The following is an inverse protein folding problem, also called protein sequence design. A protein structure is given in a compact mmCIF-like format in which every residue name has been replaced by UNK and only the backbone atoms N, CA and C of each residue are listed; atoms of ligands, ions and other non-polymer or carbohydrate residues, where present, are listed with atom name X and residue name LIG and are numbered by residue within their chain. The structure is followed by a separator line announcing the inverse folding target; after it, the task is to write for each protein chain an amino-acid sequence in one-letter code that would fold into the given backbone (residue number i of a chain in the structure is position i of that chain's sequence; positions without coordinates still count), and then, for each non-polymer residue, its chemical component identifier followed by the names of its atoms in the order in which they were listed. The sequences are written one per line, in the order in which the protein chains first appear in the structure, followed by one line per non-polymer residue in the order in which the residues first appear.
data_IF_349264209168
#
_entry.id   IF_349264209168
#
_cell.length_a   1.000
_cell.length_b   1.000
_cell.length_c   1.000
_cell.angle_alpha   90.00
_cell.angle_beta   90.00
_cell.angle_gamma   90.00
#
_symmetry.space_group_name_H-M   'P 1'
#
loop_
_entity.id
_entity.type
_entity.pdbx_description
1 polymer ?
#
# COMPACT_ATOMS: atom_id res chain seq x y z
N UNK A 1 1.82 -3.94 25.80
CA UNK A 1 1.27 -4.27 24.58
C UNK A 1 0.86 -3.55 24.06
N UNK A 2 1.35 -2.60 22.71
CA UNK A 2 1.04 -1.30 22.12
C UNK A 2 -0.83 -1.17 21.93
N UNK A 3 -1.52 -0.47 21.80
CA UNK A 3 -2.77 -0.18 21.83
C UNK A 3 -3.04 1.32 20.90
N UNK A 4 -3.80 0.85 20.38
CA UNK A 4 -4.64 2.11 19.54
C UNK A 4 -4.92 2.90 19.63
N UNK A 5 -4.31 4.68 19.05
CA UNK A 5 -5.05 5.67 19.78
C UNK A 5 -6.25 5.72 18.54
N UNK A 6 -6.68 5.67 19.54
CA UNK A 6 -8.48 6.06 19.09
C UNK A 6 -9.58 7.15 19.95
N UNK A 7 -10.19 8.06 19.73
CA UNK A 7 -10.75 8.88 20.31
C UNK A 7 -12.11 8.88 19.85
N UNK A 8 -13.34 8.50 20.61
CA UNK A 8 -14.71 8.39 20.30
C UNK A 8 -14.92 9.78 20.17
N UNK A 9 -14.80 10.32 20.98
CA UNK A 9 -15.34 11.96 20.32
C UNK A 9 -14.70 12.18 19.19
N UNK A 10 -14.24 12.06 18.25
CA UNK A 10 -13.99 12.47 17.13
C UNK A 10 -14.95 11.55 16.03
N UNK A 11 -15.42 10.35 16.61
CA UNK A 11 -16.20 9.79 15.56
C UNK A 11 -17.82 10.65 16.15
N UNK A 12 -17.96 10.48 17.45
CA UNK A 12 -19.30 11.36 17.83
C UNK A 12 -19.32 13.19 17.24
N UNK A 13 -18.67 13.38 16.70
CA UNK A 13 -18.17 14.86 16.15
C UNK A 13 -18.12 14.65 15.06
N UNK A 14 -18.07 13.64 14.47
CA UNK A 14 -17.70 13.74 12.95
C UNK A 14 -18.80 14.36 11.45
N UNK A 15 -18.91 15.33 11.14
CA UNK A 15 -19.80 15.96 10.41
C UNK A 15 -20.27 15.19 8.95
N UNK A 16 -19.33 14.47 8.43
CA UNK A 16 -19.13 13.46 7.38
C UNK A 16 -19.57 12.24 7.49
N UNK A 17 -19.08 11.33 8.00
CA UNK A 17 -18.84 9.67 8.16
C UNK A 17 -18.20 9.30 6.89
N UNK A 18 -17.52 9.91 6.38
CA UNK A 18 -16.82 9.55 5.29
C UNK A 18 -16.25 7.97 4.89
N UNK A 19 -15.53 7.73 5.80
CA UNK A 19 -14.71 6.48 6.48
C UNK A 19 -15.79 5.35 5.68
N UNK A 20 -16.91 5.51 6.18
CA UNK A 20 -18.22 4.43 5.85
C UNK A 20 -18.91 5.16 4.84
N UNK A 21 -19.64 5.97 4.80
CA UNK A 21 -20.43 6.40 3.36
C UNK A 21 -19.39 6.56 1.92
N UNK A 22 -18.42 6.72 2.10
CA UNK A 22 -16.99 6.69 0.89
C UNK A 22 -17.12 5.07 0.82
N UNK A 23 -17.41 4.22 1.65
CA UNK A 23 -17.10 2.62 1.23
C UNK A 23 -17.51 1.82 0.01
N UNK A 24 -16.74 1.67 -0.97
CA UNK A 24 -17.14 1.05 -2.40
C UNK A 24 -17.78 -0.29 -2.44
N UNK A 25 -17.92 -0.94 -1.36
CA UNK A 25 -18.55 -2.27 -0.84
C UNK A 25 -19.87 -2.29 -0.25
N UNK A 26 -19.92 -1.34 0.99
CA UNK A 26 -21.32 -1.00 1.82
C UNK A 26 -21.71 0.20 1.11
N UNK A 27 -23.21 0.53 1.46
CA UNK A 27 -23.86 1.49 1.37
C UNK A 27 -24.34 2.14 2.51
N UNK A 28 -24.12 2.97 3.19
CA UNK A 28 -24.32 4.01 4.02
C UNK A 28 -24.88 5.18 4.18
N UNK A 29 -26.06 5.85 4.79
CA UNK A 29 -25.81 7.08 5.32
C UNK A 29 -24.83 7.38 5.99
N UNK A 30 -24.67 9.11 6.17
CA UNK A 30 -24.02 9.71 7.41
C UNK A 30 -24.49 9.17 8.49
N UNK A 31 -25.88 9.29 9.20
CA UNK A 31 -25.70 9.19 10.49
C UNK A 31 -25.64 7.14 10.86
N UNK A 32 -25.79 6.38 10.31
CA UNK A 32 -25.77 5.26 10.14
C UNK A 32 -24.24 4.92 9.99
N UNK A 33 -23.49 5.61 9.58
CA UNK A 33 -22.10 5.17 9.19
C UNK A 33 -21.44 5.87 10.48
N UNK A 34 -21.82 6.93 10.79
CA UNK A 34 -21.01 7.73 12.58
C UNK A 34 -21.28 6.62 13.60
N UNK A 35 -22.73 6.24 13.61
CA UNK A 35 -23.23 5.55 14.57
C UNK A 35 -22.68 3.82 14.63
N UNK A 36 -22.50 3.37 13.81
CA UNK A 36 -21.74 2.11 13.51
C UNK A 36 -20.07 2.21 13.96
N UNK A 37 -19.67 3.48 13.47
CA UNK A 37 -18.09 3.40 14.01
C UNK A 37 -17.95 3.93 15.64
N UNK A 38 -19.13 4.21 16.49
CA UNK A 38 -19.19 5.01 17.72
C UNK A 38 -19.33 3.33 18.21
N UNK A 39 -20.38 2.55 17.76
CA UNK A 39 -21.09 1.15 18.07
C UNK A 39 -19.54 0.02 18.22
N UNK A 40 -18.69 0.35 16.95
CA UNK A 40 -17.19 -0.46 17.28
C UNK A 40 -16.29 -0.08 18.31
N UNK A 41 -15.99 1.32 18.38
CA UNK A 41 -15.36 2.08 19.27
C UNK A 41 -15.80 1.23 20.79
N UNK A 42 -16.89 1.28 20.89
CA UNK A 42 -17.38 0.49 22.30
C UNK A 42 -17.17 -0.80 22.58
N UNK A 43 -16.36 -1.42 21.15
CA UNK A 43 -16.65 -2.81 21.49
C UNK A 43 -18.11 -3.58 21.24
N UNK A 44 -19.19 -2.88 20.78
CA UNK A 44 -20.79 -3.87 20.72
C UNK A 44 -20.22 -4.07 19.25
N UNK A 45 -21.71 -4.98 18.78
CA UNK A 45 -21.57 -5.35 17.27
C UNK A 45 -21.67 -4.30 16.28
N UNK A 46 -21.25 -4.36 15.05
CA UNK A 46 -21.64 -3.68 13.61
C UNK A 46 -21.66 -4.80 12.84
N UNK A 47 -22.56 -4.51 11.59
CA UNK A 47 -22.99 -4.92 10.57
C UNK A 47 -21.32 -4.70 10.01
N UNK A 48 -20.60 -3.93 9.99
CA UNK A 48 -19.87 -3.36 9.25
C UNK A 48 -18.47 -4.13 9.29
N UNK A 49 -17.84 -5.05 10.98
CA UNK A 49 -17.46 -5.80 10.95
C UNK A 49 -17.34 -7.19 10.01
N UNK A 50 -18.66 -7.65 9.55
CA UNK A 50 -18.89 -8.57 8.96
C UNK A 50 -19.00 -8.30 7.38
N UNK A 51 -19.44 -6.95 6.79
CA UNK A 51 -19.51 -6.68 5.50
C UNK A 51 -17.81 -6.36 4.93
N UNK A 52 -16.97 -5.64 6.22
CA UNK A 52 -15.96 -4.98 5.78
C UNK A 52 -14.89 -6.20 4.82
N UNK A 53 -14.60 -5.89 3.41
CA UNK A 53 -13.91 -6.19 2.73
C UNK A 53 -12.11 -6.47 2.97
N UNK A 54 -11.81 -5.56 4.00
CA UNK A 54 -10.18 -4.53 4.22
C UNK A 54 -9.67 -4.18 3.29
N UNK A 55 -9.73 -3.78 2.56
CA UNK A 55 -9.66 -2.89 1.49
C UNK A 55 -8.89 -1.58 1.77
N UNK A 56 -8.64 -0.76 2.85
CA UNK A 56 -7.89 0.32 3.52
C UNK A 56 -8.85 1.45 3.26
N UNK A 57 -9.78 1.28 2.44
CA UNK A 57 -10.83 3.13 2.11
C UNK A 57 -11.06 3.84 3.30
N UNK A 58 -11.65 3.30 4.55
CA UNK A 58 -11.87 3.62 5.56
C UNK A 58 -10.81 4.71 5.90
N UNK A 59 -9.59 4.31 6.15
CA UNK A 59 -8.14 4.36 6.81
C UNK A 59 -7.89 6.17 5.60
N UNK A 60 -7.76 6.52 4.55
CA UNK A 60 -7.41 7.08 3.71
C UNK A 60 -8.19 8.15 3.80
N UNK A 61 -9.84 7.78 3.84
CA UNK A 61 -11.13 8.85 3.95
C UNK A 61 -11.23 9.07 4.70
N UNK A 62 -10.75 8.66 5.97
CA UNK A 62 -10.96 9.70 7.79
C UNK A 62 -9.72 10.91 7.72
N UNK A 63 -10.13 12.01 7.42
CA UNK A 63 -8.89 12.89 7.34
C UNK A 63 -8.78 13.74 8.89
N UNK A 64 -9.56 12.80 9.50
CA UNK A 64 -9.33 13.16 11.17
C UNK A 64 -8.24 12.09 12.09
N UNK A 65 -7.78 11.58 11.20
CA UNK A 65 -6.68 10.98 12.35
C UNK A 65 -6.71 9.82 12.69
N UNK A 66 -7.98 9.14 12.69
CA UNK A 66 -8.82 8.54 13.70
C UNK A 66 -8.76 7.45 13.41
N UNK A 67 -8.02 7.03 12.70
CA UNK A 67 -7.34 5.32 12.12
C UNK A 67 -8.62 3.92 11.97
N UNK A 68 -9.99 4.54 11.56
CA UNK A 68 -10.90 3.55 11.59
C UNK A 68 -10.32 1.93 11.04
N UNK A 69 -9.62 2.08 9.90
CA UNK A 69 -9.48 0.60 9.58
C UNK A 69 -8.86 0.16 10.84
N UNK A 70 -7.91 -0.11 10.99
CA UNK A 70 -7.07 -0.26 12.25
C UNK A 70 -7.89 -0.89 13.56
N UNK A 71 -8.70 0.14 13.91
CA UNK A 71 -10.02 -0.35 15.04
C UNK A 71 -10.95 -1.18 14.39
N UNK A 72 -11.38 -1.29 13.24
CA UNK A 72 -12.24 -2.45 12.72
C UNK A 72 -11.63 -4.13 12.45
N UNK A 73 -10.39 -3.78 12.23
CA UNK A 73 -9.62 -4.72 12.25
C UNK A 73 -9.22 -5.52 13.58
N UNK A 74 -8.88 -4.66 14.34
CA UNK A 74 -8.74 -5.07 16.09
C UNK A 74 -10.15 -5.84 16.56
N UNK A 75 -11.11 -5.19 16.75
CA UNK A 75 -12.18 -5.46 16.76
C UNK A 75 -12.81 -6.88 16.13
N UNK A 76 -12.85 -6.80 14.59
CA UNK A 76 -13.05 -8.19 14.02
C UNK A 76 -11.79 -9.45 14.58
N UNK A 77 -10.61 -8.95 15.13
CA UNK A 77 -9.60 -10.16 15.65
C UNK A 77 -10.24 -10.34 17.07
N UNK A 78 -10.64 -9.25 17.90
CA UNK A 78 -11.18 -9.49 19.33
C UNK A 78 -12.48 -10.66 18.94
N UNK A 79 -13.79 -10.88 18.20
CA UNK A 79 -14.45 -10.95 18.08
C UNK A 79 -14.62 -12.53 17.29
N UNK A 80 -13.43 -12.69 17.04
CA UNK A 80 -13.10 -14.08 16.29
C UNK A 80 -13.31 -14.19 14.61
N UNK A 81 -13.58 -12.81 14.10
CA UNK A 81 -14.10 -12.73 12.87
C UNK A 81 -13.18 -12.50 11.84
N UNK A 82 -13.13 -14.08 11.55
CA UNK A 82 -12.32 -14.13 10.20
C UNK A 82 -12.31 -13.60 8.95
N UNK A 83 -11.24 -12.62 7.82
CA UNK A 83 -11.12 -12.37 6.65
C UNK A 83 -11.31 -13.91 6.09
N UNK A 84 -10.27 -14.62 6.37
CA UNK A 84 -9.95 -15.91 5.45
C UNK A 84 -9.78 -17.51 6.20
N UNK A 85 -10.02 -18.27 5.91
CA UNK A 85 -9.46 -19.11 6.62
C UNK A 85 -8.35 -19.74 7.25
N UNK A 86 -8.75 -19.94 8.65
CA UNK A 86 -7.53 -20.38 9.30
C UNK A 86 -6.20 -20.74 9.08
N UNK A 87 -6.09 -21.88 8.02
CA UNK A 87 -4.86 -22.55 7.29
C UNK A 87 -4.34 -21.26 6.26
N UNK A 88 -4.88 -20.57 5.40
CA UNK A 88 -4.83 -19.70 5.00
C UNK A 88 -3.71 -18.60 6.05
N UNK A 89 -4.40 -18.04 6.45
CA UNK A 89 -3.75 -17.07 7.69
C UNK A 89 -2.60 -17.54 8.46
N UNK A 90 -2.42 -19.22 8.76
CA UNK A 90 -1.27 -19.67 9.35
C UNK A 90 -0.31 -19.71 8.59
N UNK A 91 -0.21 -20.40 7.74
CA UNK A 91 0.58 -20.05 6.41
C UNK A 91 1.38 -18.81 6.15
N UNK A 92 0.43 -17.77 5.96
CA UNK A 92 0.89 -16.21 6.02
C UNK A 92 1.83 -16.12 6.93
N UNK A 93 1.40 -16.37 7.92
CA UNK A 93 2.48 -15.91 9.30
C UNK A 93 3.66 -16.22 9.45
N UNK A 94 3.29 -17.94 8.83
CA UNK A 94 4.47 -18.93 8.87
C UNK A 94 5.68 -18.02 7.99
N UNK A 95 5.23 -17.88 7.00
CA UNK A 95 6.42 -17.15 5.69
C UNK A 95 6.76 -16.21 5.92
N UNK A 96 5.97 -14.67 6.40
CA UNK A 96 6.87 -14.04 6.82
C UNK A 96 7.25 -13.86 8.34
N UNK A 97 7.73 -15.58 9.16
CA UNK A 97 8.03 -15.50 10.51
C UNK A 97 9.40 -14.93 10.38
N UNK A 98 10.34 -14.13 11.42
CA UNK A 98 11.73 -13.74 11.01
C UNK A 98 12.60 -15.17 11.36
N UNK A 99 13.70 -16.15 10.92
CA UNK A 99 14.52 -16.64 10.95
C UNK A 99 16.13 -16.71 11.35
N UNK A 100 16.20 -15.49 11.65
CA UNK A 100 17.42 -15.17 11.53
C UNK A 100 18.03 -15.07 10.03
N UNK A 101 17.58 -14.50 9.23
CA UNK A 101 18.07 -15.09 7.55
C UNK A 101 17.61 -13.33 6.56
N UNK A 102 18.47 -12.60 6.87
CA UNK A 102 18.64 -11.68 5.97
C UNK A 102 19.78 -11.41 5.24
N UNK A 103 19.66 -10.46 4.32
CA UNK A 103 21.11 -10.23 3.83
C UNK A 103 20.62 -8.29 3.50
N UNK A 104 21.99 -7.83 3.72
CA UNK A 104 22.16 -6.83 3.85
C UNK A 104 23.23 -6.15 3.02
N UNK A 105 23.38 -5.42 2.02
CA UNK A 105 24.18 -4.46 1.49
C UNK A 105 25.00 -3.52 2.29
N UNK A 106 25.83 -2.61 1.65
CA UNK A 106 26.75 -1.73 2.52
C UNK A 106 25.97 -0.92 2.82
N UNK A 107 25.76 -1.09 4.24
CA UNK A 107 24.75 -0.02 4.98
C UNK A 107 25.59 1.35 5.13
N UNK A 108 24.58 2.03 4.73
CA UNK A 108 25.13 3.79 4.97
C UNK A 108 23.89 4.57 5.75
N UNK A 109 23.65 5.53 6.13
CA UNK A 109 22.74 6.68 6.67
C UNK A 109 21.59 6.41 5.53
N UNK A 110 21.61 6.26 4.61
CA UNK A 110 20.48 6.19 3.42
C UNK A 110 20.46 4.83 3.29
N UNK A 111 19.36 4.01 3.33
CA UNK A 111 19.46 2.84 2.80
C UNK A 111 17.99 2.60 1.90
N UNK A 112 17.74 1.17 1.25
CA UNK A 112 16.68 0.84 0.19
C UNK A 112 16.05 -0.27 1.28
N UNK A 113 15.01 -0.49 1.37
CA UNK A 113 14.40 -1.18 2.32
C UNK A 113 13.46 -2.09 1.08
N UNK A 114 14.03 -3.23 1.05
CA UNK A 114 13.13 -4.67 0.13
C UNK A 114 11.89 -5.70 1.17
N UNK A 115 12.17 -4.76 2.42
CA UNK A 115 11.30 -5.67 2.86
C UNK A 115 11.52 -6.88 2.47
N UNK A 116 10.46 -8.20 2.34
CA UNK A 116 10.64 -9.80 2.01
C UNK A 116 9.99 -9.64 0.50
N UNK A 117 10.10 -8.78 -0.57
CA UNK A 117 9.97 -8.87 -1.63
C UNK A 117 10.76 -8.99 -2.78
N UNK A 118 11.42 -9.84 -2.82
CA UNK A 118 12.28 -10.57 -4.02
C UNK A 118 12.73 -9.80 -5.31
N UNK A 119 10.95 -9.51 -6.06
CA UNK A 119 11.45 -8.75 -7.09
C UNK A 119 12.08 -7.80 -6.95
N UNK A 120 11.90 -6.77 -5.70
CA UNK A 120 12.71 -5.59 -5.89
C UNK A 120 13.63 -5.66 -6.05
N UNK A 121 14.58 -6.60 -5.66
CA UNK A 121 16.26 -6.91 -5.92
C UNK A 121 16.64 -6.46 -7.52
N UNK A 122 15.44 -7.33 -8.43
CA UNK A 122 15.50 -6.68 -10.12
C UNK A 122 15.62 -6.15 -10.36
N UNK A 123 14.61 -5.11 -9.90
CA UNK A 123 14.09 -3.49 -10.36
C UNK A 123 14.72 -2.40 -10.01
N UNK A 124 15.62 -2.75 -8.71
CA UNK A 124 16.69 -1.34 -8.27
C UNK A 124 18.00 -1.50 -9.10
N UNK A 125 18.28 -1.18 -9.99
CA UNK A 125 19.75 -1.07 -10.58
C UNK A 125 19.56 0.68 -11.99
N UNK A 126 20.39 0.71 -12.59
CA UNK A 126 20.94 1.76 -13.30
C UNK A 126 20.82 3.40 -12.25
N UNK A 127 21.02 4.09 -12.98
CA UNK A 127 20.89 5.68 -12.92
C UNK A 127 19.70 5.97 -12.01
N UNK A 128 18.82 5.20 -11.96
CA UNK A 128 17.86 5.52 -10.70
C UNK A 128 18.22 5.57 -9.34
N UNK A 129 19.34 4.60 -8.86
CA UNK A 129 19.66 4.05 -7.70
C UNK A 129 21.29 3.92 -7.37
N UNK A 130 21.98 4.52 -7.88
CA UNK A 130 23.06 4.57 -7.69
C UNK A 130 23.76 5.78 -7.24
N UNK A 131 23.01 6.20 -6.39
CA UNK A 131 23.34 7.63 -5.25
C UNK A 131 23.28 6.56 -3.86
N UNK A 132 22.10 5.58 -4.28
CA UNK A 132 22.26 4.69 -2.99
C UNK A 132 22.83 3.74 -2.85
N UNK A 133 22.49 2.96 -3.86
CA UNK A 133 23.11 1.67 -3.88
C UNK A 133 24.63 1.35 -4.07
N UNK A 134 25.58 0.05 -3.47
CA UNK A 134 24.62 -1.01 -2.67
C UNK A 134 23.90 -1.16 -1.45
N UNK A 135 23.54 0.12 -0.88
CA UNK A 135 22.93 0.22 0.44
C UNK A 135 21.71 -0.03 0.57
N UNK A 136 21.06 -1.61 0.78
CA UNK A 136 20.22 -2.22 1.16
C UNK A 136 19.70 -3.00 2.22
N UNK A 137 18.71 -3.26 2.50
CA UNK A 137 18.48 -4.02 3.77
C UNK A 137 16.90 -5.29 2.64
N UNK A 138 17.55 -6.36 2.98
CA UNK A 138 16.45 -7.57 2.80
C UNK A 138 16.42 -8.64 3.46
N UNK A 139 14.68 -9.99 3.82
CA UNK A 139 14.55 -10.41 4.46
C UNK A 139 13.50 -10.26 5.44
N UNK A 140 13.44 -11.45 6.32
CA UNK A 140 11.85 -11.40 7.44
C UNK A 140 12.19 -10.51 8.20
N UNK A 141 12.88 -10.18 8.17
CA UNK A 141 13.65 -9.50 9.68
C UNK A 141 13.75 -7.93 9.62
N UNK A 142 13.09 -7.25 8.02
CA UNK A 142 12.99 -6.06 7.65
C UNK A 142 11.41 -6.12 7.09
N UNK A 143 10.86 -7.46 7.37
CA UNK A 143 9.32 -7.52 6.86
C UNK A 143 8.40 -6.63 7.41
N UNK A 144 7.55 -5.48 7.12
CA UNK A 144 7.04 -5.12 7.67
C UNK A 144 5.35 -5.75 8.59
N UNK A 145 5.14 -6.73 7.78
CA UNK A 145 3.78 -7.30 8.45
C UNK A 145 2.71 -6.85 8.18
N UNK A 146 2.74 -5.47 7.37
CA UNK A 146 1.09 -4.78 7.45
C UNK A 146 -0.02 -5.61 6.68
N UNK A 147 0.89 -6.46 5.72
CA UNK A 147 0.04 -7.31 4.57
C UNK A 147 -1.13 -8.13 5.93
N UNK A 148 -0.88 -8.42 7.22
CA UNK A 148 -1.92 -8.86 7.88
C UNK A 148 -3.11 -8.25 8.76
N UNK A 149 -3.17 -7.08 8.62
CA UNK A 149 -4.10 -6.05 8.23
C UNK A 149 -5.39 -6.73 7.87
N UNK A 150 -5.13 -7.15 6.09
CA UNK A 150 -6.29 -7.57 5.79
C UNK A 150 -6.96 -9.03 5.68
N UNK A 151 -6.09 -10.01 6.92
CA UNK A 151 -6.50 -11.04 7.56
C UNK A 151 -7.25 -10.63 8.92
N UNK A 152 -7.36 -9.71 9.66
CA UNK A 152 -8.25 -8.72 10.62
C UNK A 152 -6.67 -9.77 11.86
N UNK A 153 -5.57 -9.77 11.98
CA UNK A 153 -4.91 -10.50 12.51
C UNK A 153 -3.84 -9.14 13.07
N UNK A 154 -4.01 -8.10 13.66
CA UNK A 154 -3.40 -6.79 14.18
C UNK A 154 -2.36 -6.98 15.08
N UNK A 155 -2.92 -8.18 15.71
CA UNK A 155 -1.98 -8.59 16.99
C UNK A 155 -0.15 -9.01 17.14
N UNK A 156 -0.05 -9.60 15.49
CA UNK A 156 0.81 -10.37 15.11
C UNK A 156 1.89 -8.90 14.61
N UNK A 157 1.14 -7.93 14.66
CA UNK A 157 1.55 -6.27 14.07
C UNK A 157 2.30 -5.72 15.17
N UNK A 158 1.63 -5.69 16.19
CA UNK A 158 2.48 -5.26 17.66
C UNK A 158 3.27 -6.08 18.26
N UNK A 159 3.19 -7.26 17.97
CA UNK A 159 4.28 -8.08 18.13
C UNK A 159 5.48 -8.23 17.53
N UNK A 160 5.56 -7.92 16.01
CA UNK A 160 6.82 -7.88 15.34
C UNK A 160 7.12 -6.66 14.30
N UNK A 161 6.25 -5.70 14.18
CA UNK A 161 6.86 -4.28 14.10
C UNK A 161 7.80 -3.84 14.97
N UNK A 162 7.80 -3.78 16.45
CA UNK A 162 8.58 -2.98 17.22
C UNK A 162 9.80 -3.89 16.66
N UNK A 163 9.81 -4.97 16.58
CA UNK A 163 11.36 -5.62 16.33
C UNK A 163 11.94 -5.69 14.92
N UNK A 164 11.26 -5.38 13.52
CA UNK A 164 11.70 -4.91 12.24
C UNK A 164 12.30 -3.06 12.75
N UNK A 165 11.26 -2.83 13.57
CA UNK A 165 11.76 -0.89 13.85
C UNK A 165 13.50 -1.10 14.20
N UNK A 166 13.63 -2.08 15.70
CA UNK A 166 14.55 -2.07 16.12
C UNK A 166 15.70 -2.60 15.49
N UNK A 167 15.73 -3.47 14.38
CA UNK A 167 16.53 -4.07 13.49
C UNK A 167 17.23 -2.75 12.83
N UNK A 168 16.26 -2.19 11.92
CA UNK A 168 16.73 -0.71 11.74
C UNK A 168 17.61 0.33 12.31
N UNK A 169 16.88 0.01 13.74
CA UNK A 169 17.84 1.11 15.14
C UNK A 169 19.50 0.32 15.29
N UNK A 170 19.33 -0.68 15.13
CA UNK A 170 20.69 -1.74 14.68
C UNK A 170 21.37 -1.43 14.14
N UNK A 171 20.67 -1.14 12.82
CA UNK A 171 21.59 -0.79 11.99
C UNK A 171 22.33 0.86 11.57
N UNK A 172 21.79 1.45 12.27
CA UNK A 172 22.50 2.69 12.72
C UNK A 172 21.78 3.62 11.44
N UNK A 173 20.71 3.41 10.75
CA UNK A 173 20.33 4.13 10.15
C UNK A 173 19.57 5.33 9.81
N UNK A 174 19.84 6.47 9.19
CA UNK A 174 19.13 7.68 9.36
C UNK A 174 17.63 7.63 8.94
N UNK A 175 17.68 7.25 6.95
CA UNK A 175 16.85 7.46 6.29
C UNK A 175 16.69 6.10 6.00
N UNK A 176 15.21 5.77 5.39
CA UNK A 176 14.90 4.44 4.88
C UNK A 176 13.84 4.37 3.78
N UNK A 177 14.55 4.65 2.85
CA UNK A 177 13.89 4.28 1.28
C UNK A 177 12.74 3.08 0.96
N UNK A 178 11.34 3.13 1.50
CA UNK A 178 10.61 2.15 1.39
C UNK A 178 10.16 1.48 -0.25
N UNK A 179 10.49 0.31 -0.75
CA UNK A 179 10.51 0.21 -2.17
C UNK A 179 8.96 -0.45 -2.40
N UNK A 180 8.22 -0.06 -1.11
CA UNK A 180 6.79 -1.00 -1.22
C UNK A 180 5.83 0.06 -0.65
N UNK A 181 4.61 0.49 -0.82
CA UNK A 181 3.82 1.08 -0.10
C UNK A 181 3.13 0.70 1.73
N UNK A 182 3.05 -0.34 1.65
CA UNK A 182 3.01 -1.35 2.93
C UNK A 182 4.01 -0.74 4.25
N UNK A 183 5.54 -1.30 3.63
CA UNK A 183 6.85 -0.75 4.05
C UNK A 183 6.76 0.94 4.91
N UNK A 184 6.60 1.60 3.83
CA UNK A 184 6.24 3.48 3.93
C UNK A 184 4.91 3.35 4.99
N UNK A 185 3.68 2.67 4.59
CA UNK A 185 2.46 3.02 6.10
C UNK A 185 2.84 2.49 6.86
N UNK A 186 4.05 1.08 7.23
CA UNK A 186 4.11 0.56 8.41
C UNK A 186 5.39 1.73 9.51
N UNK A 187 5.62 2.34 8.70
CA UNK A 187 6.42 3.02 9.47
C UNK A 187 5.64 5.24 9.51
N UNK A 188 5.46 5.15 8.38
CA UNK A 188 4.68 6.67 8.83
C UNK A 188 3.26 6.87 8.89
N UNK A 189 2.48 5.61 9.14
CA UNK A 189 1.21 5.21 9.45
C UNK A 189 0.44 4.66 10.79
N UNK A 190 0.91 3.39 10.41
CA UNK A 190 0.79 2.51 11.32
C UNK A 190 1.27 2.37 12.48
N UNK A 191 2.71 2.37 12.74
CA UNK A 191 3.77 2.30 13.91
C UNK A 191 3.46 3.99 14.69
N UNK A 192 3.06 5.17 14.37
CA UNK A 192 2.64 5.72 14.99
C UNK A 192 1.13 6.01 15.47
N UNK A 193 0.26 5.37 14.96
CA UNK A 193 -0.89 4.84 15.09
C UNK A 193 -1.03 4.10 16.49
N UNK A 194 -0.19 3.75 16.99
CA UNK A 194 0.19 2.81 18.08
C UNK A 194 0.80 3.26 18.84
N UNK A 195 1.59 4.29 18.90
CA UNK A 195 2.69 4.63 19.42
C UNK A 195 3.90 4.83 19.74
N UNK A 196 4.23 3.59 18.10
CA UNK A 196 5.61 3.11 18.18
C UNK A 196 6.72 4.04 17.58
N UNK A 197 7.64 4.77 18.28
CA UNK A 197 8.55 5.51 17.92
C UNK A 197 9.44 4.65 16.89
N UNK A 198 9.28 5.60 15.68
CA UNK A 198 10.50 5.07 14.32
C UNK A 198 11.24 6.40 14.65
N UNK A 199 12.56 5.61 14.68
CA UNK A 199 14.21 6.25 15.05
C UNK A 199 14.68 6.36 13.70
N UNK A 200 14.37 6.39 12.26
CA UNK A 200 14.88 7.07 11.38
C UNK A 200 13.50 7.77 10.38
N UNK A 201 13.72 8.15 9.39
CA UNK A 201 13.31 9.05 8.21
C UNK A 201 12.78 8.25 7.44
N UNK A 202 11.02 7.57 7.47
CA UNK A 202 10.44 6.55 6.34
C UNK A 202 10.11 7.28 5.08
N UNK A 203 10.85 7.12 4.09
CA UNK A 203 10.87 7.64 2.38
C UNK A 203 10.28 6.88 1.58
N UNK A 204 8.99 7.36 1.07
CA UNK A 204 8.49 6.27 0.22
C UNK A 204 9.14 6.84 -1.50
N UNK A 205 9.52 5.47 -1.75
CA UNK A 205 9.74 5.37 -2.97
C UNK A 205 9.43 6.37 -4.09
N UNK A 206 8.03 6.85 -4.23
CA UNK A 206 8.16 7.65 -5.55
C UNK A 206 8.45 9.02 -5.04
N UNK A 207 8.28 9.45 -3.40
CA UNK A 207 9.46 10.43 -2.73
C UNK A 207 10.88 10.53 -4.18
N UNK A 208 11.45 10.02 -3.61
CA UNK A 208 12.97 9.28 -3.82
C UNK A 208 12.81 9.28 -5.55
N UNK A 209 12.13 8.80 -6.48
CA UNK A 209 12.16 8.47 -7.33
C UNK A 209 12.07 10.27 -8.59
N UNK A 210 10.95 10.57 -7.86
CA UNK A 210 10.98 11.81 -8.16
C UNK A 210 11.92 12.96 -8.00
N UNK A 211 13.25 12.85 -6.67
CA UNK A 211 13.98 13.27 -6.19
C UNK A 211 15.07 13.17 -7.62
N UNK A 212 15.26 12.04 -7.50
CA UNK A 212 15.68 11.59 -8.35
C UNK A 212 16.05 11.60 -9.69
N UNK A 213 14.87 12.01 -10.25
CA UNK A 213 14.19 12.57 -11.39
C UNK A 213 14.61 13.49 -11.87
N UNK A 214 14.28 14.49 -10.83
CA UNK A 214 14.66 15.75 -11.09
C UNK A 214 16.30 16.35 -10.92
N UNK A 215 17.26 15.54 -10.61
CA UNK A 215 18.79 15.52 -10.38
C UNK A 215 19.17 14.81 -11.46
N UNK A 216 18.34 13.98 -12.69
CA UNK A 216 19.00 13.50 -13.67
C UNK A 216 17.69 14.08 -14.33
N UNK A 217 17.59 15.32 -14.57
CA UNK A 217 16.58 16.02 -15.56
C UNK A 217 17.16 16.46 -17.13
N UNK A 218 18.30 16.18 -17.33
CA UNK A 218 19.06 16.32 -18.18
C UNK A 218 19.17 15.46 -19.18
N UNK A 219 18.81 14.21 -18.37
CA UNK A 219 18.87 12.93 -19.50
C UNK A 219 17.20 12.45 -19.65
N UNK A 220 16.20 12.93 -19.04
CA UNK A 220 14.82 12.70 -19.39
C UNK A 220 14.56 13.27 -20.77
N UNK A 221 13.69 12.02 -21.58
CA UNK A 221 13.39 12.11 -22.74
C UNK A 221 12.07 11.96 -22.46
N UNK A 222 10.90 12.73 -22.73
CA UNK A 222 9.84 12.95 -22.76
C UNK A 222 9.41 11.73 -23.59
N UNK A 223 8.34 10.90 -22.77
CA UNK A 223 7.51 9.42 -23.41
C UNK A 223 6.83 9.85 -24.42
N UNK A 224 5.89 10.53 -24.25
CA UNK A 224 4.97 10.75 -25.13
C UNK A 224 3.73 9.98 -25.16
N UNK A 225 2.95 9.25 -24.23
CA UNK A 225 2.71 7.98 -24.17
C UNK A 225 1.15 8.18 -23.61
N UNK A 226 0.01 7.62 -23.39
CA UNK A 226 -0.86 7.59 -22.46
C UNK A 226 -0.98 6.02 -21.62
N UNK A 227 -0.94 6.70 -20.22
CA UNK A 227 -0.67 5.64 -19.35
C UNK A 227 -2.10 5.59 -18.14
N UNK A 228 -2.40 4.41 -17.93
CA UNK A 228 -3.23 4.17 -16.61
C UNK A 228 -2.55 3.55 -15.53
N UNK A 229 -2.78 4.42 -14.62
CA UNK A 229 -1.88 4.08 -13.05
C UNK A 229 -3.27 3.21 -12.64
N UNK A 230 -2.62 1.74 -12.56
CA UNK A 230 -2.74 0.78 -11.40
C UNK A 230 -2.93 1.28 -9.78
N UNK A 231 -3.24 1.39 -9.46
CA UNK A 231 -3.08 1.89 -7.83
C UNK A 231 -3.35 1.20 -7.02
N UNK A 232 -2.26 0.30 -5.74
CA UNK A 232 -2.43 -0.82 -5.16
C UNK A 232 -3.14 -0.25 -4.02
N UNK A 233 -4.20 -1.50 -3.22
CA UNK A 233 -5.25 -1.08 -1.62
C UNK A 233 -3.83 -0.56 -0.72
N UNK A 234 -2.64 -1.09 -0.63
CA UNK A 234 -1.64 -0.73 0.16
C UNK A 234 -1.37 0.70 0.21
N UNK A 235 -1.31 1.79 -1.27
CA UNK A 235 -1.20 3.14 -1.19
C UNK A 235 -2.36 3.68 -0.25
N UNK A 236 -3.19 3.47 -0.03
CA UNK A 236 -4.10 4.02 0.74
C UNK A 236 -3.60 4.73 2.13
N UNK A 237 -2.79 3.71 3.15
CA UNK A 237 -1.67 4.12 4.07
C UNK A 237 -0.53 4.98 3.67
N UNK A 238 -0.61 5.47 2.32
CA UNK A 238 0.56 6.54 1.90
C UNK A 238 0.19 7.59 0.95
N UNK A 239 -1.54 8.02 1.72
CA UNK A 239 -2.24 8.96 0.38
C UNK A 239 -1.85 10.47 0.79
N UNK A 240 -0.90 10.65 1.08
CA UNK A 240 0.28 11.86 1.20
C UNK A 240 1.15 12.05 0.59
N UNK A 241 1.39 10.76 -0.27
CA UNK A 241 2.20 10.27 -1.56
C UNK A 241 1.83 10.33 -2.71
N UNK A 242 0.67 9.92 -3.00
CA UNK A 242 0.16 9.79 -4.03
C UNK A 242 0.03 10.55 -5.16
N UNK A 243 0.46 12.24 -4.85
CA UNK A 243 0.50 13.39 -5.84
C UNK A 243 1.75 13.17 -6.48
N UNK A 244 2.87 12.29 -6.05
CA UNK A 244 4.38 12.20 -6.81
C UNK A 244 3.64 11.37 -8.12
N UNK A 245 3.53 10.68 -8.30
CA UNK A 245 2.10 9.66 -9.36
C UNK A 245 2.14 11.17 -10.47
N UNK A 246 1.07 11.81 -10.43
CA UNK A 246 0.86 12.92 -11.48
C UNK A 246 2.71 13.57 -11.63
N UNK A 247 3.21 13.45 -10.07
CA UNK A 247 4.41 14.55 -10.58
C UNK A 247 5.39 14.05 -11.58
N UNK A 248 5.70 12.43 -11.50
CA UNK A 248 6.40 11.56 -12.15
C UNK A 248 5.86 11.70 -13.59
N UNK A 249 4.86 11.56 -13.64
CA UNK A 249 4.02 11.54 -15.18
C UNK A 249 4.34 12.71 -15.92
N UNK A 250 4.02 13.90 -14.92
CA UNK A 250 4.40 15.28 -15.73
C UNK A 250 5.84 15.73 -16.35
N UNK A 251 7.06 14.85 -15.47
CA UNK A 251 8.26 15.14 -15.49
C UNK A 251 8.56 14.23 -16.31
N UNK A 252 8.29 12.88 -16.58
CA UNK A 252 8.91 12.01 -17.92
C UNK A 252 8.02 12.39 -18.83
N UNK A 253 6.75 13.46 -19.09
CA UNK A 253 6.13 13.75 -20.42
C UNK A 253 5.43 12.53 -20.86
N UNK A 254 4.31 11.83 -20.10
CA UNK A 254 3.07 10.81 -19.84
C UNK A 254 1.95 11.51 -19.79
N UNK A 255 1.25 10.81 -20.84
CA UNK A 255 -0.29 11.45 -20.32
C UNK A 255 -0.68 10.24 -19.25
N UNK A 256 -1.11 10.60 -18.29
CA UNK A 256 -1.94 10.34 -17.50
C UNK A 256 -3.70 10.55 -17.27
N UNK A 257 -4.01 8.88 -18.25
CA UNK A 257 -5.43 9.21 -18.80
C UNK A 257 -6.34 9.60 -17.18
N UNK A 258 -7.78 10.53 -17.70
CA UNK A 258 -8.45 10.95 -16.78
C UNK A 258 -9.45 9.58 -16.99
N UNK A 259 -9.93 8.85 -16.11
CA UNK A 259 -10.29 7.45 -16.30
C UNK A 259 -11.33 7.39 -14.50
N UNK A 260 -12.83 6.67 -14.51
CA UNK A 260 -13.42 6.48 -13.62
C UNK A 260 -12.48 5.89 -12.62
N UNK A 261 -11.78 4.77 -12.11
CA UNK A 261 -11.24 4.33 -11.46
C UNK A 261 -9.99 4.51 -11.04
N UNK A 262 -9.99 5.91 -10.89
CA UNK A 262 -8.25 6.44 -10.62
C UNK A 262 -8.51 7.32 -8.98
N UNK A 263 -7.67 7.23 -8.51
CA UNK A 263 -7.18 8.78 -7.70
C UNK A 263 -7.95 7.85 -6.24
N UNK A 264 -8.92 8.58 -5.17
CA UNK A 264 -9.83 7.90 -4.50
C UNK A 264 -10.13 6.82 -4.89
N UNK A 265 -10.78 7.14 -6.08
CA UNK A 265 -11.54 5.58 -6.17
C UNK A 265 -11.09 4.87 -6.86
N UNK A 266 -9.82 4.38 -6.95
CA UNK A 266 -9.22 3.33 -7.20
C UNK A 266 -9.40 1.94 -6.91
N UNK A 267 -9.53 0.69 -7.83
CA UNK A 267 -9.87 -0.44 -7.33
C UNK A 267 -9.05 -1.07 -7.31
N UNK A 268 -9.23 -2.34 -6.19
CA UNK A 268 -8.16 -3.03 -5.61
C UNK A 268 -8.15 -4.36 -7.14
N UNK A 269 -6.51 -4.51 -7.31
CA UNK A 269 -6.07 -5.48 -8.43
C UNK A 269 -6.52 -7.00 -7.97
N UNK A 270 -7.66 -7.31 -6.87
CA UNK A 270 -8.95 -8.12 -6.37
C UNK A 270 -8.18 -9.25 -6.22
N UNK A 271 -6.59 -9.30 -5.90
CA UNK A 271 -5.77 -10.70 -5.88
C UNK A 271 -5.93 -11.31 -4.05
N UNK A 272 -6.34 -10.18 -3.40
CA UNK A 272 -6.48 -10.52 -2.36
C UNK A 272 -8.58 -10.83 -1.75
N UNK A 273 -8.91 -9.69 -2.83
CA UNK A 273 -10.50 -10.33 -3.20
C UNK A 273 -10.95 -11.41 -3.25
N UNK A 274 -10.27 -12.14 -4.63
CA UNK A 274 -10.14 -13.63 -4.53
C UNK A 274 -9.87 -14.46 -3.63
N UNK A 275 -8.75 -14.21 -2.94
CA UNK A 275 -8.43 -15.16 -1.30
C UNK A 275 -9.14 -15.39 -0.57
N UNK A 276 -9.79 -14.41 0.14
CA UNK A 276 -10.85 -13.97 1.08
C UNK A 276 -12.43 -13.96 0.88
N UNK A 277 -12.83 -13.35 -0.49
CA UNK A 277 -14.71 -13.10 -0.67
C UNK A 277 -15.01 -14.12 -1.90
N UNK A 278 -13.97 -14.64 -2.63
CA UNK A 278 -14.47 -15.49 -3.82
C UNK A 278 -13.98 -15.24 -5.15
N UNK A 279 -13.99 -15.51 -6.39
CA UNK A 279 -13.63 -15.65 -7.91
C UNK A 279 -14.82 -14.24 -8.39
N UNK A 280 -16.02 -14.27 -7.72
CA UNK A 280 -16.59 -13.46 -8.19
C UNK A 280 -16.24 -11.58 -8.28
N UNK A 281 -16.21 -11.83 -7.32
CA UNK A 281 -15.62 -10.13 -6.68
C UNK A 281 -14.36 -9.58 -7.40
N UNK A 282 -13.53 -10.67 -7.28
CA UNK A 282 -12.25 -10.82 -7.64
C UNK A 282 -12.67 -10.22 -9.88
N UNK A 283 -13.06 -11.22 -9.90
CA UNK A 283 -13.53 -11.01 -11.49
C UNK A 283 -14.07 -9.73 -12.04
N UNK A 284 -15.09 -9.61 -10.80
CA UNK A 284 -16.06 -8.36 -11.45
C UNK A 284 -15.19 -6.71 -11.09
N UNK A 285 -14.27 -6.47 -9.89
CA UNK A 285 -13.41 -5.41 -10.01
C UNK A 285 -12.35 -5.47 -11.03
N UNK A 286 -11.50 -6.72 -11.63
CA UNK A 286 -10.63 -6.43 -12.49
C UNK A 286 -11.72 -6.13 -13.81
N UNK A 287 -12.41 -6.61 -14.27
CA UNK A 287 -13.16 -6.97 -15.73
C UNK A 287 -13.72 -5.25 -15.40
N UNK A 288 -14.02 -4.33 -14.72
CA UNK A 288 -14.72 -2.53 -14.61
C UNK A 288 -13.28 -1.90 -14.39
N UNK A 289 -12.15 -2.20 -14.35
CA UNK A 289 -11.11 -1.86 -14.11
C UNK A 289 -10.11 -1.81 -15.53
N UNK A 290 -10.67 -2.56 -15.83
CA UNK A 290 -9.27 -3.13 -17.02
C UNK A 290 -10.50 -2.66 -18.34
N UNK A 291 -11.70 -2.70 -18.10
CA UNK A 291 -12.53 -2.13 -19.35
C UNK A 291 -12.38 -0.50 -19.37
N UNK A 292 -12.19 0.60 -18.14
CA UNK A 292 -12.03 1.41 -17.84
C UNK A 292 -11.13 1.49 -18.39
N UNK A 293 -9.92 1.00 -18.44
CA UNK A 293 -8.85 1.52 -18.60
C UNK A 293 -8.55 1.44 -21.14
N UNK A 294 -9.61 0.27 -21.06
CA UNK A 294 -9.74 0.45 -22.22
C UNK A 294 -10.25 1.09 -23.11
N UNK A 295 -11.69 1.92 -22.32
CA UNK A 295 -12.77 3.05 -22.55
C UNK A 295 -11.53 4.41 -22.76
N UNK A 296 -10.17 4.85 -22.03
CA UNK A 296 -9.95 5.66 -21.73
C UNK A 296 -8.50 5.63 -22.74
N UNK A 297 -8.17 4.51 -23.67
CA UNK A 297 -7.31 4.32 -24.61
C UNK A 297 -5.93 4.56 -24.03
N UNK A 298 -5.69 3.54 -22.91
CA UNK A 298 -4.52 3.71 -22.14
C UNK A 298 -3.88 2.83 -22.89
N UNK A 299 -2.70 3.22 -23.42
CA UNK A 299 -1.51 2.74 -23.61
C UNK A 299 -0.85 1.46 -23.23
N UNK A 300 -0.35 1.89 -22.06
CA UNK A 300 0.25 1.36 -21.20
C UNK A 300 -0.38 1.59 -19.54
N UNK A 301 -0.15 0.10 -18.64
CA UNK A 301 -1.04 0.24 -17.39
C UNK A 301 0.27 0.40 -16.13
N UNK A 302 0.58 1.27 -15.67
CA UNK A 302 1.77 1.69 -14.76
C UNK A 302 1.15 1.02 -13.42
N UNK A 303 2.18 -0.16 -12.82
CA UNK A 303 2.03 -0.63 -11.50
C UNK A 303 3.34 -0.11 -10.77
N UNK A 304 2.89 -0.08 -9.38
CA UNK A 304 4.13 0.21 -8.59
C UNK A 304 4.12 -0.94 -7.30
N UNK A 305 3.09 -2.20 -7.24
CA UNK A 305 3.45 -2.78 -6.71
C UNK A 305 3.24 -4.15 -7.36
N UNK A 306 4.33 -4.99 -6.99
CA UNK A 306 4.65 -6.49 -8.04
C UNK A 306 3.56 -7.24 -7.88
N UNK A 307 2.59 -7.38 -6.75
CA UNK A 307 1.92 -8.63 -6.50
C UNK A 307 0.35 -7.69 -7.42
N UNK A 308 0.19 -6.63 -7.58
CA UNK A 308 -0.40 -6.00 -8.75
C UNK A 308 -0.45 -6.30 -9.82
N UNK A 309 0.76 -5.94 -10.17
CA UNK A 309 1.17 -6.56 -11.78
C UNK A 309 0.95 -7.99 -11.66
N UNK A 310 1.17 -8.58 -11.01
CA UNK A 310 1.38 -10.06 -10.83
C UNK A 310 -0.12 -10.23 -10.91
N UNK A 311 -0.94 -9.94 -10.50
CA UNK A 311 -2.24 -10.39 -10.39
C UNK A 311 -3.16 -9.87 -12.14
N UNK A 312 -2.56 -8.80 -12.59
CA UNK A 312 -2.94 -8.41 -13.93
C UNK A 312 -2.03 -8.03 -14.72
N UNK A 313 -1.09 -8.37 -14.88
CA UNK A 313 -0.94 -7.63 -16.24
C UNK A 313 -0.85 -8.92 -17.14
N UNK A 314 -1.08 -10.63 -17.08
CA UNK A 314 -1.72 -11.18 -18.35
C UNK A 314 -3.08 -10.46 -18.83
N UNK A 315 -3.76 -10.42 -18.05
CA UNK A 315 -5.37 -9.65 -18.30
C UNK A 315 -5.34 -8.26 -18.75
N UNK A 316 -4.55 -7.75 -18.35
CA UNK A 316 -4.27 -6.01 -19.44
C UNK A 316 -3.63 -6.56 -20.67
N UNK A 317 -2.85 -7.29 -20.65
CA UNK A 317 -1.85 -7.70 -22.23
C UNK A 317 -2.96 -8.28 -23.17
N UNK A 318 -3.98 -8.85 -22.42
CA UNK A 318 -5.24 -9.58 -23.45
C UNK A 318 -5.44 -8.43 -23.76
N UNK A 319 -6.06 -7.13 -23.42
CA UNK A 319 -6.57 -5.89 -23.82
C UNK A 319 -5.76 -5.17 -24.58
N UNK A 320 -4.65 -5.39 -25.18
CA UNK A 320 -3.87 -4.93 -25.88
C UNK A 320 -3.28 -3.26 -25.24
N UNK A 321 -3.10 -3.42 -24.00
CA UNK A 321 -2.29 -2.72 -23.01
C UNK A 321 -1.37 -3.07 -22.50
N UNK A 322 -0.44 -2.00 -22.73
CA UNK A 322 1.51 -2.88 -21.89
C UNK A 322 1.45 -2.70 -20.92
N UNK A 323 1.69 -3.38 -20.09
CA UNK A 323 2.55 -3.64 -18.40
C UNK A 323 3.49 -2.89 -17.66
N UNK A 324 3.84 -2.02 -17.03
CA UNK A 324 4.99 -1.76 -16.98
C UNK A 324 5.32 -1.19 -15.50
N UNK A 325 6.51 -1.61 -14.90
CA UNK A 325 6.74 -0.98 -13.26
C UNK A 325 7.12 0.39 -13.21
N UNK A 326 6.56 1.44 -12.51
CA UNK A 326 6.87 2.67 -12.23
C UNK A 326 8.46 2.73 -12.59
N UNK A 327 9.12 2.03 -11.90
CA UNK A 327 10.49 2.10 -11.83
C UNK A 327 11.16 2.20 -13.47
N UNK A 328 10.82 1.27 -14.21
CA UNK A 328 10.81 0.65 -15.38
C UNK A 328 10.26 1.53 -16.27
N UNK A 329 9.34 2.73 -16.31
CA UNK A 329 8.66 3.87 -16.86
C UNK A 329 9.53 5.12 -16.55
N UNK A 330 10.27 4.95 -15.29
CA UNK A 330 11.20 6.13 -15.22
C UNK A 330 12.73 5.99 -15.86
N UNK A 331 13.05 4.43 -15.44
CA UNK A 331 14.11 3.72 -16.07
C UNK A 331 14.33 4.49 -18.06
N UNK A 332 13.14 4.00 -18.77
CA UNK A 332 12.70 4.44 -20.03
C UNK A 332 13.06 5.78 -20.69
N UNK A 333 11.87 6.59 -18.97
CA UNK A 333 12.23 8.00 -19.31
C UNK A 333 13.76 8.52 -19.44
N UNK A 334 14.92 8.15 -18.45
CA UNK A 334 16.27 7.90 -19.10
C UNK A 334 16.92 7.66 -19.90
N UNK A 335 16.43 7.08 -21.08
CA UNK A 335 16.83 5.90 -21.96
C UNK A 335 17.61 4.61 -21.14
N UNK A 336 17.28 4.41 -20.58
CA UNK A 336 17.85 2.77 -20.22
C UNK A 336 16.78 1.85 -20.77
N UNK A 337 17.29 0.62 -20.53
CA UNK A 337 16.49 -0.39 -20.92
C UNK A 337 16.31 -1.37 -20.04
#
# INVERSE_FOLDING_TARGET
MYQLKFDENLCKTCQTGDCLVKCQYMDLDKNVAIEEMVKISKGEDSFVLQDCITCYGCEEYCKRGNHPFYLITERRQEKGILTSPRAITKQWINIGEPRGKFKLGDIKKKVLSFGFMPELLQLVKGRLFDDVMPSYVFGQEFFCNVVYIHFANTSIIKERLPMVIDNFRKLGVEEVVCMHDECYGAFASLAPAYGMEVPFKPIHYFEYLYNRLKELSNEIRPLNIKVAYQRPCSSRLSSDKHHFVADIMQLIGVDLVERKYQNENALCCGDVLGMAFGYEIKNDVQKRNIDDMVEHEAEYCVFNCSACQNALATKVAKREIKQIHMIDLCRMAIGEK
#
